data_IF_018230407380
#
_entry.id   IF_018230407380
#
_cell.length_a   1.000
_cell.length_b   1.000
_cell.length_c   1.000
_cell.angle_alpha   90.00
_cell.angle_beta   90.00
_cell.angle_gamma   90.00
#
_symmetry.space_group_name_H-M   'P 1'
#
loop_
_entity.id
_entity.type
_entity.pdbx_description
1 polymer ?
#
# COMPACT_ATOMS: atom_id res chain seq x y z
N UNK A 1 -3.06 -14.32 -69.02
CA UNK A 1 -2.23 -14.84 -68.57
C UNK A 1 -1.52 -13.71 -67.09
N UNK A 2 -1.17 -14.21 -65.60
CA UNK A 2 -0.38 -13.57 -65.38
C UNK A 2 -0.78 -12.06 -64.39
N UNK A 3 -1.68 -12.46 -63.22
CA UNK A 3 -1.03 -12.38 -62.19
C UNK A 3 -0.17 -10.95 -61.55
N UNK A 4 -0.43 -10.02 -61.18
CA UNK A 4 -0.03 -9.83 -59.95
C UNK A 4 -0.85 -9.28 -58.99
N UNK A 5 -1.04 -9.23 -57.36
CA UNK A 5 -1.74 -8.26 -56.47
C UNK A 5 -0.18 -8.25 -55.61
N UNK A 6 -0.49 -7.14 -55.11
CA UNK A 6 0.15 -5.58 -54.20
C UNK A 6 -1.07 -5.71 -52.94
N UNK A 7 -0.87 -6.55 -51.83
CA UNK A 7 -1.72 -6.21 -50.30
C UNK A 7 -0.60 -5.46 -49.88
N UNK A 8 -1.32 -3.88 -49.79
CA UNK A 8 -1.04 -3.27 -48.80
C UNK A 8 -1.51 -2.82 -47.49
N UNK A 9 -1.55 -3.72 -46.11
CA UNK A 9 -1.96 -3.15 -45.05
C UNK A 9 -1.05 -2.76 -44.44
N UNK A 10 -1.84 -1.57 -44.26
CA UNK A 10 -1.26 -0.34 -43.08
C UNK A 10 -1.01 -0.30 -41.62
N UNK A 11 0.28 -0.05 -41.64
CA UNK A 11 0.64 -0.36 -40.05
C UNK A 11 0.30 0.41 -39.42
N UNK A 12 -1.09 0.35 -39.04
CA UNK A 12 -1.35 0.98 -37.81
C UNK A 12 -0.51 1.37 -36.12
N UNK A 13 -0.06 2.31 -36.16
CA UNK A 13 0.71 2.20 -34.68
C UNK A 13 -0.30 2.46 -33.60
N UNK A 14 -0.64 1.14 -33.03
CA UNK A 14 -1.22 1.26 -32.05
C UNK A 14 -0.23 1.52 -30.59
N UNK A 15 0.12 3.13 -30.36
CA UNK A 15 0.37 3.41 -29.49
C UNK A 15 -0.40 2.78 -28.28
N UNK A 16 0.41 1.73 -27.78
CA UNK A 16 -0.42 1.19 -26.18
C UNK A 16 0.17 2.35 -25.01
N UNK A 17 -0.83 3.90 -25.38
CA UNK A 17 -1.27 4.59 -23.91
C UNK A 17 -1.57 3.68 -22.99
N UNK A 18 -0.39 3.28 -22.47
CA UNK A 18 -0.88 2.66 -20.87
C UNK A 18 -1.51 4.06 -19.92
N UNK A 19 -2.30 4.04 -20.05
CA UNK A 19 -3.45 4.76 -19.10
C UNK A 19 -3.13 4.34 -18.18
N UNK A 20 -1.96 5.13 -16.99
CA UNK A 20 -2.30 4.97 -15.72
C UNK A 20 -3.05 6.06 -15.07
N UNK A 21 -4.33 6.00 -15.47
CA UNK A 21 -4.86 6.64 -14.85
C UNK A 21 -4.77 6.16 -13.14
N UNK A 22 -4.45 7.70 -13.19
CA UNK A 22 -4.46 8.56 -11.86
C UNK A 22 -5.75 8.49 -11.21
N UNK A 23 -6.62 7.73 -10.38
CA UNK A 23 -7.75 8.11 -9.78
C UNK A 23 -7.41 8.95 -9.14
N UNK A 24 -8.10 10.44 -8.90
CA UNK A 24 -7.68 11.25 -7.96
C UNK A 24 -8.49 10.48 -7.03
N UNK A 25 -8.32 10.23 -5.67
CA UNK A 25 -9.00 9.44 -4.78
C UNK A 25 -9.37 10.45 -4.27
N UNK A 26 -11.56 10.42 -4.17
CA UNK A 26 -11.99 11.53 -3.73
C UNK A 26 -12.07 11.56 -2.44
N UNK A 27 -12.08 12.49 -1.53
CA UNK A 27 -12.11 11.92 -0.08
C UNK A 27 -13.02 11.52 0.53
N UNK A 28 -14.03 11.16 -0.03
CA UNK A 28 -15.09 10.04 0.36
C UNK A 28 -15.04 8.62 0.15
N UNK A 29 -14.04 8.61 -0.63
CA UNK A 29 -13.30 7.12 -0.62
C UNK A 29 -12.34 6.48 0.68
N UNK A 30 -12.06 8.03 0.99
CA UNK A 30 -11.06 7.98 2.15
C UNK A 30 -11.69 7.56 3.53
N UNK A 31 -13.11 7.67 3.81
CA UNK A 31 -14.10 7.44 4.99
C UNK A 31 -14.84 6.21 4.46
N UNK A 32 -15.00 5.70 3.36
CA UNK A 32 -15.42 4.58 3.29
C UNK A 32 -14.25 3.66 3.61
N UNK A 33 -13.12 3.45 3.33
CA UNK A 33 -11.90 2.93 3.55
C UNK A 33 -11.46 2.59 5.08
N UNK A 34 -12.18 3.45 6.28
CA UNK A 34 -12.27 3.13 7.73
C UNK A 34 -13.33 1.71 8.12
N UNK A 35 -14.22 1.16 6.71
CA UNK A 35 -15.17 -0.08 6.94
C UNK A 35 -15.07 -0.92 6.03
N UNK A 36 -14.63 -0.70 5.17
CA UNK A 36 -14.38 -1.30 4.17
C UNK A 36 -13.17 -2.18 3.79
N UNK A 37 -13.10 -3.61 3.53
CA UNK A 37 -11.94 -3.92 3.07
C UNK A 37 -11.05 -3.29 2.07
N UNK A 38 -9.89 -3.04 2.40
CA UNK A 38 -9.48 -2.34 1.40
C UNK A 38 -9.15 -3.66 0.32
N UNK A 39 -8.66 -3.17 -0.97
CA UNK A 39 -8.38 -3.88 -2.21
C UNK A 39 -7.07 -4.33 -1.78
N UNK A 40 -6.42 -5.44 -2.56
CA UNK A 40 -4.99 -6.07 -2.28
C UNK A 40 -4.02 -5.09 -3.14
N UNK A 41 -5.04 -3.84 -4.22
CA UNK A 41 -3.64 -2.89 -4.35
C UNK A 41 -3.39 -1.81 -3.44
N UNK A 42 -4.68 -1.72 -2.86
CA UNK A 42 -4.48 -0.14 -1.31
C UNK A 42 -3.89 -0.89 -0.24
N UNK A 43 -4.07 -2.41 0.01
CA UNK A 43 -3.15 -2.95 0.97
C UNK A 43 -1.68 -2.83 1.09
N UNK A 44 -1.21 -2.98 -0.58
CA UNK A 44 0.32 -3.02 -0.69
C UNK A 44 0.70 -1.74 -0.62
N UNK A 45 -0.05 -0.56 -1.04
CA UNK A 45 0.30 1.04 -0.91
C UNK A 45 0.37 1.36 0.50
N UNK A 46 -0.51 0.92 1.22
CA UNK A 46 -0.27 0.95 2.76
C UNK A 46 1.00 0.36 3.43
N UNK A 47 1.56 -0.87 2.84
CA UNK A 47 2.52 -1.34 3.19
C UNK A 47 3.76 -0.86 2.83
N UNK A 48 3.29 -0.17 1.58
CA UNK A 48 4.75 0.40 1.13
C UNK A 48 4.85 1.29 1.81
N UNK A 49 3.92 2.51 2.37
CA UNK A 49 3.84 4.09 2.97
C UNK A 49 5.08 3.41 4.24
N UNK A 50 4.18 2.58 4.71
CA UNK A 50 4.74 1.91 6.26
C UNK A 50 6.75 1.80 6.10
N UNK A 51 7.08 1.69 5.00
CA UNK A 51 8.10 0.73 4.64
C UNK A 51 8.96 1.90 4.64
N UNK A 52 8.61 3.01 3.54
CA UNK A 52 8.85 4.79 3.59
C UNK A 52 9.12 5.38 4.27
N UNK A 53 8.14 5.78 5.34
CA UNK A 53 7.95 7.13 6.12
C UNK A 53 8.13 6.54 7.58
N UNK A 54 9.22 6.93 7.92
CA UNK A 54 9.68 7.13 9.16
C UNK A 54 8.68 7.20 10.96
N UNK A 55 7.42 8.53 10.25
CA UNK A 55 6.55 8.90 11.41
C UNK A 55 5.33 7.89 11.20
N UNK A 56 5.44 7.43 10.25
CA UNK A 56 4.01 5.99 10.06
C UNK A 56 5.04 4.95 10.93
N UNK A 57 5.88 4.80 10.63
CA UNK A 57 6.37 3.52 11.18
C UNK A 57 6.40 3.73 12.77
N UNK A 58 7.05 5.16 13.21
CA UNK A 58 6.73 5.22 14.57
C UNK A 58 5.59 5.06 15.23
N UNK A 59 4.69 5.87 14.72
CA UNK A 59 3.09 5.73 15.52
C UNK A 59 2.35 4.49 15.32
N UNK A 60 2.75 3.36 13.85
CA UNK A 60 2.10 2.03 14.06
C UNK A 60 2.96 1.25 15.23
N UNK A 61 3.83 1.23 15.37
CA UNK A 61 4.96 0.75 15.87
C UNK A 61 4.26 1.15 17.21
N UNK A 62 4.18 2.23 17.93
CA UNK A 62 3.33 2.43 19.39
C UNK A 62 2.13 2.22 19.14
N UNK A 63 1.59 1.69 18.13
CA UNK A 63 -0.08 1.36 18.39
C UNK A 63 -0.03 0.03 18.66
N UNK A 64 0.75 -0.81 17.68
CA UNK A 64 1.11 -1.95 18.28
C UNK A 64 1.65 -2.64 19.44
N UNK A 65 2.58 -1.51 19.96
CA UNK A 65 2.98 -2.09 21.47
C UNK A 65 1.99 -1.98 22.51
N UNK A 66 1.09 -0.81 22.20
CA UNK A 66 -0.12 -0.28 23.62
C UNK A 66 -1.56 -1.14 23.22
N UNK A 67 -1.33 -1.82 22.01
CA UNK A 67 -2.21 -2.90 21.84
C UNK A 67 -2.61 -4.33 22.67
N UNK A 68 -3.09 -4.84 22.96
CA UNK A 68 -2.99 -6.12 24.13
C UNK A 68 -2.78 -7.10 23.21
N UNK A 69 -3.32 -7.10 22.41
CA UNK A 69 -3.51 -8.52 21.06
C UNK A 69 -2.24 -8.55 20.38
N UNK A 70 -1.35 -7.28 20.09
CA UNK A 70 -0.21 -7.55 19.48
C UNK A 70 1.04 -7.09 20.31
N UNK A 71 0.93 -6.48 21.30
CA UNK A 71 2.18 -5.54 22.00
C UNK A 71 3.20 -6.84 22.11
N UNK A 72 3.15 -7.72 22.69
CA UNK A 72 3.94 -9.22 23.16
C UNK A 72 4.50 -9.96 22.16
N UNK A 73 3.39 -9.78 20.92
CA UNK A 73 4.66 -10.07 19.57
C UNK A 73 5.39 -8.97 19.29
N UNK A 74 4.95 -7.77 19.18
CA UNK A 74 5.71 -6.92 18.87
C UNK A 74 7.26 -6.53 19.86
N UNK A 75 7.11 -6.84 20.93
CA UNK A 75 8.49 -6.78 21.79
C UNK A 75 9.07 -7.83 21.79
N UNK A 76 8.72 -9.07 21.28
CA UNK A 76 9.06 -10.18 21.11
C UNK A 76 10.08 -9.70 19.76
N UNK A 77 9.81 -9.49 18.42
CA UNK A 77 10.04 -9.06 17.36
C UNK A 77 11.24 -7.95 17.56
N UNK A 78 10.99 -6.57 18.50
CA UNK A 78 11.36 -5.67 18.58
C UNK A 78 12.81 -5.91 19.31
N UNK A 79 13.03 -6.75 20.21
CA UNK A 79 14.34 -7.43 20.90
C UNK A 79 15.13 -8.47 19.99
N UNK A 80 14.75 -8.81 18.24
CA UNK A 80 15.64 -9.01 17.42
C UNK A 80 16.26 -7.90 16.08
N UNK A 81 15.39 -6.33 16.45
CA UNK A 81 15.10 -5.67 15.53
C UNK A 81 16.31 -4.37 15.77
N UNK A 82 16.95 -4.08 15.26
CA UNK A 82 17.93 -3.17 15.36
C UNK A 82 17.91 -1.52 15.09
N UNK A 83 16.44 -1.29 14.30
CA UNK A 83 16.08 -0.34 13.78
C UNK A 83 14.54 0.06 13.74
N UNK A 84 13.87 0.76 13.75
CA UNK A 84 12.16 1.05 13.11
C UNK A 84 11.58 0.09 12.34
N UNK A 85 12.93 0.76 10.73
CA UNK A 85 12.39 0.22 9.93
C UNK A 85 12.29 -1.33 9.47
N UNK A 86 13.42 -1.99 10.33
CA UNK A 86 14.06 -3.40 10.33
C UNK A 86 12.88 -4.18 11.31
N UNK A 87 12.29 -3.64 12.20
CA UNK A 87 10.92 -3.92 13.10
C UNK A 87 9.74 -3.89 12.16
N UNK A 88 9.48 -2.71 11.78
CA UNK A 88 8.22 -2.68 10.73
C UNK A 88 8.65 -3.72 9.70
N UNK A 89 9.73 -3.77 9.13
CA UNK A 89 9.68 -5.11 7.84
C UNK A 89 9.10 -6.21 8.88
N UNK A 90 9.71 -6.81 9.89
CA UNK A 90 9.37 -8.10 10.76
C UNK A 90 7.69 -7.78 10.93
N UNK A 91 6.97 -6.83 11.51
CA UNK A 91 5.42 -6.67 11.26
C UNK A 91 5.05 -6.91 10.15
N UNK A 92 6.03 -6.35 9.11
CA UNK A 92 4.90 -6.54 7.70
C UNK A 92 4.78 -7.77 7.20
N UNK A 93 5.60 -9.02 7.69
CA UNK A 93 5.74 -10.69 7.55
C UNK A 93 4.87 -11.41 8.45
N UNK A 94 4.55 -11.02 9.06
CA UNK A 94 3.18 -11.38 10.20
C UNK A 94 2.12 -10.78 9.75
N UNK A 95 1.49 -11.81 9.88
CA UNK A 95 -0.09 -11.40 8.94
C UNK A 95 -1.04 -11.05 10.07
N UNK A 96 -0.96 -11.52 10.84
CA UNK A 96 -1.58 -11.12 12.50
C UNK A 96 -1.44 -8.94 12.78
N UNK A 97 0.19 -9.23 12.70
CA UNK A 97 0.33 -7.53 12.71
C UNK A 97 0.24 -6.62 11.99
N UNK A 98 0.08 -7.37 10.46
CA UNK A 98 -0.10 -6.64 9.35
C UNK A 98 -1.29 -6.43 9.13
N UNK A 99 -1.95 -6.96 9.57
CA UNK A 99 -3.83 -6.62 9.43
C UNK A 99 -4.26 -5.51 10.81
N UNK A 100 -3.51 -5.70 11.81
CA UNK A 100 -3.76 -4.77 12.64
C UNK A 100 -2.96 -3.26 12.26
N UNK A 101 -1.99 -3.34 11.91
CA UNK A 101 -0.86 -2.25 11.65
C UNK A 101 -1.74 -1.60 10.25
N UNK A 102 -2.30 -1.84 9.51
CA UNK A 102 -3.31 -1.46 8.49
C UNK A 102 -4.67 -1.15 8.99
N UNK A 103 -5.28 -1.98 9.44
CA UNK A 103 -6.73 -1.61 10.45
C UNK A 103 -6.40 -0.49 10.96
N UNK A 104 -5.20 -0.50 11.67
CA UNK A 104 -4.79 1.09 12.58
C UNK A 104 -4.79 2.35 11.08
N UNK A 105 -3.84 2.11 9.93
CA UNK A 105 -4.13 3.31 9.62
C UNK A 105 -5.39 3.65 8.45
N UNK A 106 -5.79 2.89 8.30
CA UNK A 106 -7.19 3.11 7.58
C UNK A 106 -8.60 3.71 8.51
N UNK A 107 -8.09 3.26 9.73
CA UNK A 107 -9.65 3.73 10.80
C UNK A 107 -9.12 5.44 10.73
N UNK A 108 -7.59 5.62 10.21
CA UNK A 108 -7.10 6.82 11.25
C UNK A 108 -6.79 7.88 9.79
N UNK A 109 -8.30 8.75 9.44
CA UNK A 109 -8.09 9.25 8.04
C UNK A 109 -6.23 9.98 7.49
N UNK A 110 -6.26 10.62 9.12
CA UNK A 110 -5.18 11.16 9.05
C UNK A 110 -3.98 10.92 8.68
N UNK A 111 -3.70 9.26 8.78
CA UNK A 111 -2.19 8.60 8.65
C UNK A 111 -2.88 7.78 7.51
N UNK A 112 -4.07 7.54 6.81
CA UNK A 112 -4.36 6.63 5.57
C UNK A 112 -4.15 8.25 4.53
N UNK A 113 -4.43 9.38 4.95
CA UNK A 113 -3.86 10.31 3.73
C UNK A 113 -2.32 10.76 3.80
N UNK A 114 -1.66 10.21 4.62
CA UNK A 114 -0.24 10.65 5.19
C UNK A 114 0.11 9.69 4.08
N UNK A 115 -0.14 8.22 4.60
CA UNK A 115 -0.08 6.73 3.60
C UNK A 115 0.01 6.94 2.35
N UNK A 116 -0.93 7.47 1.71
CA UNK A 116 -1.49 7.62 0.31
C UNK A 116 -0.44 8.54 -0.03
N UNK A 117 -0.42 9.80 0.44
CA UNK A 117 0.81 10.84 -0.10
C UNK A 117 2.07 10.19 -0.32
N UNK A 118 2.45 9.39 0.83
CA UNK A 118 3.80 8.81 0.65
C UNK A 118 4.21 8.50 -0.67
N UNK A 119 3.23 7.47 -1.44
CA UNK A 119 2.77 6.69 -2.69
C UNK A 119 2.40 7.43 -3.42
N UNK A 120 2.58 8.71 -3.31
CA UNK A 120 1.86 9.84 -4.42
C UNK A 120 0.53 9.64 -5.23
N UNK A 121 -0.16 9.34 -4.07
CA UNK A 121 -1.95 9.79 -4.19
C UNK A 121 -2.05 10.71 -3.72
#
# INVERSE_FOLDING_TARGET
MKKIVLLTIGLAFSAISMSAQSFPLKSSDIQAAGSSQLSDSQTEKVKQALMKDEDLQSKTIDYLKKDPETAKSVMDLASNSSSNSNLMQSILGNKSLTDHAIDYITKNPKLLKQALKVVGL
#
